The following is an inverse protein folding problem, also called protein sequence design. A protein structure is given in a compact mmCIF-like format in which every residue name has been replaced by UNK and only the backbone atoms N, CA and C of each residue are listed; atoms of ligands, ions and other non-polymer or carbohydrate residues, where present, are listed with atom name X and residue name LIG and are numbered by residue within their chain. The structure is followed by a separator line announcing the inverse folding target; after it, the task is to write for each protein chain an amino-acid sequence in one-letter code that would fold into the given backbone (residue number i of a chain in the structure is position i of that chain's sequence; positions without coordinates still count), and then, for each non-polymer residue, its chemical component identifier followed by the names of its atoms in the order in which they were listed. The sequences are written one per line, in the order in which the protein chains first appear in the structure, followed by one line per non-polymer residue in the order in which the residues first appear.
data_IF_234034022725
#
_entry.id   IF_234034022725
#
_cell.length_a   1.000
_cell.length_b   1.000
_cell.length_c   1.000
_cell.angle_alpha   90.00
_cell.angle_beta   90.00
_cell.angle_gamma   90.00
#
_symmetry.space_group_name_H-M   'P 1'
#
loop_
_entity.id
_entity.type
_entity.pdbx_description
1 polymer ?
#
# COMPACT_ATOMS: atom_id res chain seq x y z
N UNK A 1 16.52 -4.25 -16.80
CA UNK A 1 17.24 -3.05 -16.49
C UNK A 1 17.52 -3.02 -15.13
N UNK A 2 16.85 -2.82 -14.04
CA UNK A 2 17.18 -2.33 -12.71
C UNK A 2 17.93 -3.39 -11.67
N UNK A 3 17.73 -4.76 -11.99
CA UNK A 3 18.74 -5.55 -11.44
C UNK A 3 20.53 -5.57 -11.99
N UNK A 4 20.31 -4.70 -12.88
CA UNK A 4 21.84 -4.19 -13.95
C UNK A 4 22.64 -3.57 -12.72
N UNK A 5 21.93 -2.31 -12.40
CA UNK A 5 22.42 -0.90 -12.28
C UNK A 5 22.01 -1.22 -10.29
N UNK A 6 21.30 -2.22 -9.77
CA UNK A 6 20.83 -1.85 -8.51
C UNK A 6 21.14 -3.47 -7.60
N UNK A 7 22.49 -4.31 -8.15
CA UNK A 7 22.73 -5.60 -7.63
C UNK A 7 22.53 -5.88 -6.37
N UNK A 8 23.26 -5.16 -5.10
CA UNK A 8 22.81 -5.04 -3.96
C UNK A 8 21.49 -5.41 -3.06
N UNK A 9 20.76 -4.15 -3.80
CA UNK A 9 19.07 -4.10 -3.73
C UNK A 9 18.53 -5.16 -4.41
N UNK A 10 18.63 -5.62 -5.48
CA UNK A 10 17.75 -6.50 -6.59
C UNK A 10 18.21 -8.26 -5.59
N UNK A 11 18.98 -8.28 -4.90
CA UNK A 11 19.56 -9.37 -4.04
C UNK A 11 18.49 -10.44 -3.51
N UNK A 12 17.07 -9.61 -2.87
CA UNK A 12 16.11 -9.81 -2.61
C UNK A 12 14.96 -11.17 -3.80
N UNK A 13 15.27 -10.38 -4.63
CA UNK A 13 14.45 -11.45 -5.68
C UNK A 13 15.11 -12.98 -6.15
N UNK A 14 16.58 -13.32 -4.96
CA UNK A 14 17.26 -14.37 -5.34
C UNK A 14 16.50 -15.43 -4.15
N UNK A 15 16.08 -14.48 -3.07
CA UNK A 15 15.25 -15.36 -2.03
C UNK A 15 14.27 -16.83 -2.68
N UNK A 16 14.30 -17.98 -2.38
CA UNK A 16 13.70 -19.03 -2.64
C UNK A 16 12.06 -18.84 -2.39
N UNK A 17 11.36 -18.03 -1.27
CA UNK A 17 10.54 -17.80 -0.70
C UNK A 17 9.63 -16.53 -1.73
N UNK A 18 10.27 -15.60 -2.52
CA UNK A 18 10.11 -14.63 -3.69
C UNK A 18 9.63 -15.60 -4.73
N UNK A 19 7.99 -15.30 -4.68
CA UNK A 19 7.62 -15.53 -6.42
C UNK A 19 7.40 -14.22 -6.63
N UNK A 20 7.90 -13.74 -8.18
CA UNK A 20 8.03 -12.82 -8.95
C UNK A 20 6.84 -12.91 -10.14
N UNK A 21 5.45 -11.97 -9.95
CA UNK A 21 4.45 -11.92 -10.76
C UNK A 21 4.55 -10.58 -11.75
N UNK A 22 4.99 -10.50 -13.18
CA UNK A 22 5.35 -9.47 -13.70
C UNK A 22 3.67 -9.75 -14.88
N UNK A 23 2.61 -9.00 -13.89
CA UNK A 23 1.37 -8.37 -13.95
C UNK A 23 0.85 -7.74 -13.42
N UNK A 24 -0.43 -7.02 -14.10
CA UNK A 24 -1.09 -6.13 -13.18
C UNK A 24 -1.74 -6.59 -12.09
N UNK A 25 -0.99 -5.34 -10.73
CA UNK A 25 -1.75 -5.82 -9.60
C UNK A 25 -3.18 -5.89 -9.00
N UNK A 26 -3.84 -4.93 -9.43
CA UNK A 26 -5.32 -5.15 -10.04
C UNK A 26 -5.72 -6.67 -10.27
N UNK A 27 -5.02 -6.88 -11.43
CA UNK A 27 -5.26 -8.21 -12.06
C UNK A 27 -5.17 -9.30 -11.27
N UNK A 28 -4.03 -9.02 -10.29
CA UNK A 28 -3.63 -10.20 -9.75
C UNK A 28 -4.54 -10.28 -8.34
N UNK A 29 -4.52 -9.31 -7.35
CA UNK A 29 -5.45 -9.44 -6.72
C UNK A 29 -7.15 -10.28 -6.83
N UNK A 30 -7.32 -9.66 -8.11
CA UNK A 30 -8.97 -10.05 -8.76
C UNK A 30 -8.79 -12.01 -8.51
N UNK A 31 -7.94 -12.64 -8.79
CA UNK A 31 -7.53 -13.91 -9.15
C UNK A 31 -6.76 -14.55 -7.64
N UNK A 32 -6.86 -14.08 -6.96
CA UNK A 32 -6.15 -14.41 -5.46
C UNK A 32 -7.67 -14.76 -4.60
N UNK A 33 -7.52 -15.71 -3.77
CA UNK A 33 -8.80 -16.54 -3.15
C UNK A 33 -9.23 -15.42 -2.19
N UNK A 34 -9.90 -15.51 -1.61
CA UNK A 34 -10.38 -14.85 0.24
C UNK A 34 -9.27 -15.42 1.22
N UNK A 35 -8.88 -14.63 1.99
CA UNK A 35 -8.14 -14.62 3.14
C UNK A 35 -6.61 -15.09 3.08
N UNK A 36 -5.88 -14.93 1.67
CA UNK A 36 -5.18 -15.57 1.53
C UNK A 36 -4.05 -14.97 2.07
N UNK A 37 -3.51 -13.81 2.40
CA UNK A 37 -2.42 -13.42 2.44
C UNK A 37 -2.50 -12.50 3.86
N UNK A 38 -1.42 -12.70 4.54
CA UNK A 38 -1.21 -11.82 6.19
C UNK A 38 -1.18 -10.54 5.94
N UNK A 39 -0.64 -10.31 4.87
CA UNK A 39 0.25 -8.92 5.00
C UNK A 39 -0.03 -8.48 3.71
N UNK A 40 -0.55 -7.54 3.43
CA UNK A 40 -0.23 -6.63 1.90
C UNK A 40 0.08 -5.06 1.65
N UNK A 41 1.60 -5.11 0.97
CA UNK A 41 2.38 -4.00 1.34
C UNK A 41 2.02 -3.30 -0.61
N UNK A 42 1.54 -2.51 -0.47
CA UNK A 42 1.31 -1.81 -1.67
C UNK A 42 2.76 -0.35 -1.71
N UNK A 43 3.74 -1.06 -2.61
CA UNK A 43 4.65 0.22 -2.83
C UNK A 43 4.55 0.85 -4.33
N UNK A 44 3.36 1.37 -4.56
CA UNK A 44 2.92 1.31 -6.23
C UNK A 44 2.22 3.31 -5.92
N UNK A 45 2.41 3.80 -6.98
CA UNK A 45 2.11 5.50 -7.26
C UNK A 45 2.25 6.27 -6.31
N UNK A 46 1.82 7.62 -6.94
CA UNK A 46 1.63 8.66 -6.31
C UNK A 46 1.12 8.35 -4.82
N UNK A 47 1.54 8.97 -3.80
CA UNK A 47 0.43 9.37 -2.44
C UNK A 47 -0.99 9.41 -2.39
N UNK A 48 -1.58 8.78 -1.65
CA UNK A 48 -2.72 8.18 -1.62
C UNK A 48 -3.50 9.41 -0.93
N UNK A 49 -4.78 10.17 -1.28
CA UNK A 49 -4.93 11.41 -0.50
C UNK A 49 -6.50 11.10 -0.69
N UNK A 50 -7.43 11.32 -0.03
CA UNK A 50 -9.08 11.31 0.11
C UNK A 50 -9.94 11.78 -0.72
N UNK A 51 -8.88 12.43 -1.93
CA UNK A 51 -10.06 12.41 -3.32
C UNK A 51 -9.33 11.36 -4.30
N UNK A 52 -8.48 10.57 -4.22
CA UNK A 52 -7.70 9.62 -4.90
C UNK A 52 -8.97 8.46 -5.51
N UNK A 53 -9.04 8.27 -6.85
CA UNK A 53 -10.04 7.45 -7.59
C UNK A 53 -9.77 5.92 -7.07
N UNK A 54 -8.82 5.64 -6.16
CA UNK A 54 -8.28 4.52 -5.47
C UNK A 54 -9.29 3.86 -4.57
N UNK A 55 -9.93 5.29 -3.73
CA UNK A 55 -11.29 4.99 -2.62
C UNK A 55 -12.57 4.83 -3.39
N UNK A 56 -12.79 4.64 -4.18
CA UNK A 56 -13.80 5.22 -5.69
C UNK A 56 -13.58 3.44 -6.44
N UNK A 57 -12.69 3.25 -6.38
CA UNK A 57 -12.36 1.82 -7.18
C UNK A 57 -12.95 1.16 -5.83
N UNK A 58 -12.44 -0.70 -6.99
CA UNK A 58 -12.51 -1.86 -6.29
C UNK A 58 -11.40 -2.37 -6.25
N UNK A 59 -10.51 -1.37 -5.60
CA UNK A 59 -8.81 -1.93 -4.92
C UNK A 59 -8.93 -1.91 -3.82
N UNK A 60 -9.34 -1.39 -2.63
CA UNK A 60 -9.15 -1.53 -1.49
C UNK A 60 -10.20 -2.81 -1.41
N UNK A 61 -11.37 -2.83 -1.81
CA UNK A 61 -12.17 -3.85 -1.53
C UNK A 61 -11.00 -5.58 -1.98
N UNK A 62 -10.51 -5.48 -3.54
CA UNK A 62 -9.83 -7.11 -3.39
C UNK A 62 -8.83 -7.11 -2.37
N UNK A 63 -8.20 -5.91 -2.02
CA UNK A 63 -7.22 -6.27 -0.89
C UNK A 63 -7.75 -6.58 0.35
N UNK A 64 -9.04 -6.18 1.01
CA UNK A 64 -9.32 -6.33 2.25
C UNK A 64 -10.07 -7.85 2.20
N UNK A 65 -10.58 -8.05 0.48
CA UNK A 65 -10.82 -9.49 0.07
C UNK A 65 -9.73 -10.67 0.51
N UNK A 66 -8.31 -10.47 -0.25
CA UNK A 66 -6.95 -11.30 -0.21
C UNK A 66 -6.57 -11.48 1.28
N UNK A 67 -6.57 -10.04 2.25
CA UNK A 67 -6.44 -10.23 3.49
C UNK A 67 -7.22 -11.17 4.10
N UNK A 68 -6.79 -12.17 5.10
CA UNK A 68 -7.38 -12.70 5.76
C UNK A 68 -7.93 -11.89 7.60
N UNK A 69 -8.68 -12.44 8.09
CA UNK A 69 -9.29 -11.86 9.46
C UNK A 69 -7.71 -11.36 10.26
N UNK A 70 -7.93 -9.78 10.46
CA UNK A 70 -6.76 -9.66 11.28
C UNK A 70 -5.36 -9.22 10.10
N UNK A 71 -5.24 -9.66 8.74
CA UNK A 71 -4.48 -8.95 8.32
C UNK A 71 -4.15 -7.76 7.97
N UNK A 72 -3.56 -7.34 7.46
CA UNK A 72 -2.58 -6.22 7.39
C UNK A 72 -2.45 -5.28 6.01
N UNK A 73 -2.71 -4.38 5.88
CA UNK A 73 -1.93 -3.18 4.80
C UNK A 73 -1.53 -2.40 5.43
N UNK A 74 -0.75 -1.98 4.23
CA UNK A 74 0.52 -0.95 4.69
C UNK A 74 0.97 -0.33 3.21
N UNK A 75 0.05 1.01 2.55
CA UNK A 75 0.15 1.59 1.60
C UNK A 75 0.75 2.70 1.95
N UNK A 76 1.17 3.82 0.67
CA UNK A 76 2.41 5.56 0.98
C UNK A 76 0.97 5.91 0.83
N UNK A 77 0.81 7.15 1.90
CA UNK A 77 0.02 8.00 1.85
C UNK A 77 0.25 9.53 1.42
N UNK A 78 0.33 10.58 1.04
CA UNK A 78 0.46 11.75 1.08
C UNK A 78 1.14 12.45 2.18
N UNK A 79 1.84 13.53 2.23
CA UNK A 79 2.42 14.37 3.38
C UNK A 79 1.71 14.94 4.22
N UNK A 80 1.47 14.69 5.12
CA UNK A 80 0.89 16.01 6.32
C UNK A 80 1.35 16.86 6.19
N UNK A 81 2.63 17.62 5.37
CA UNK A 81 2.69 18.91 5.05
C UNK A 81 1.93 19.03 3.64
N UNK A 82 2.02 18.72 3.40
CA UNK A 82 0.82 18.86 1.66
C UNK A 82 -0.27 19.55 2.46
N UNK A 83 -0.94 20.25 2.28
CA UNK A 83 -1.87 21.51 2.28
C UNK A 83 -2.78 20.90 2.27
N UNK A 84 -2.94 20.25 1.42
CA UNK A 84 -5.20 19.60 0.73
C UNK A 84 -5.10 18.37 1.32
N UNK A 85 -4.06 17.54 2.38
CA UNK A 85 -3.96 16.58 3.16
C UNK A 85 -4.97 16.57 4.15
N UNK A 86 -6.32 15.65 4.02
CA UNK A 86 -7.29 15.80 5.03
C UNK A 86 -7.06 13.77 5.68
N UNK A 87 -6.20 14.09 6.66
CA UNK A 87 -5.74 12.76 7.39
C UNK A 87 -6.65 12.29 8.09
N UNK A 88 -8.09 13.20 8.23
CA UNK A 88 -9.15 12.49 9.12
C UNK A 88 -9.89 12.43 8.44
N UNK A 89 -10.66 12.51 7.09
CA UNK A 89 -11.03 11.62 6.36
C UNK A 89 -10.23 10.60 5.20
N UNK A 90 -9.06 10.59 5.42
CA UNK A 90 -8.50 10.08 4.76
C UNK A 90 -8.39 8.37 6.23
N UNK A 91 -8.36 8.22 6.89
CA UNK A 91 -8.86 7.45 7.81
C UNK A 91 -10.61 7.42 8.18
N UNK A 92 -11.13 8.20 7.65
CA UNK A 92 -12.65 7.75 8.00
C UNK A 92 -13.27 7.02 6.65
N UNK A 93 -12.67 6.91 5.59
CA UNK A 93 -12.71 6.46 3.93
C UNK A 93 -12.26 4.87 4.17
N UNK A 94 -11.13 4.66 5.10
CA UNK A 94 -10.02 3.39 5.64
C UNK A 94 -10.87 2.73 5.98
N UNK A 95 -11.50 3.29 7.20
CA UNK A 95 -12.60 2.66 8.07
C UNK A 95 -13.70 2.29 7.94
N UNK A 96 -14.02 2.33 6.81
CA UNK A 96 -15.57 2.34 5.49
C UNK A 96 -15.02 0.87 5.11
N UNK A 97 -14.04 0.44 4.56
CA UNK A 97 -13.50 -0.54 3.89
C UNK A 97 -13.33 -1.58 5.10
N UNK A 98 -11.83 -1.11 5.85
CA UNK A 98 -11.30 -1.99 6.69
C UNK A 98 -11.78 -1.96 8.02
N UNK A 99 -12.21 -3.16 8.67
CA UNK A 99 -12.72 -3.05 9.79
C UNK A 99 -12.61 -2.91 11.35
N UNK A 100 -11.04 -3.41 11.59
CA UNK A 100 -9.78 -3.18 12.38
C UNK A 100 -9.81 -1.61 12.52
N UNK A 101 -8.36 -1.35 13.07
CA UNK A 101 -7.46 -0.02 12.89
C UNK A 101 -7.45 0.23 11.83
N UNK A 102 -7.43 1.95 11.55
CA UNK A 102 -6.44 2.69 10.59
C UNK A 102 -5.80 3.60 11.45
N UNK A 103 -4.71 3.78 11.08
CA UNK A 103 -3.40 4.24 11.76
C UNK A 103 -2.63 4.92 10.55
N UNK A 104 -2.71 6.12 10.65
CA UNK A 104 -1.02 6.64 9.79
C UNK A 104 -0.16 7.46 10.50
N UNK A 105 1.03 6.53 10.15
CA UNK A 105 2.85 7.29 10.29
C UNK A 105 3.05 7.68 9.29
N UNK A 106 4.45 8.33 9.57
CA UNK A 106 5.18 8.78 9.04
C UNK A 106 6.57 8.56 9.24
N UNK A 107 7.97 8.99 8.35
CA UNK A 107 8.87 8.59 8.62
C UNK A 107 9.79 9.92 7.36
N UNK A 108 10.93 10.41 7.65
CA UNK A 108 11.85 11.13 7.33
C UNK A 108 12.55 10.50 6.15
N UNK A 109 12.27 10.78 4.26
CA UNK A 109 12.70 10.13 3.56
C UNK A 109 13.30 11.40 2.54
N UNK A 110 14.54 12.24 2.94
CA UNK A 110 15.41 13.50 2.24
C UNK A 110 15.04 13.55 1.10
N UNK A 111 15.12 12.60 0.38
CA UNK A 111 15.12 12.32 -1.35
C UNK A 111 13.14 12.44 -2.05
N UNK A 112 12.48 12.36 -0.47
CA UNK A 112 11.21 12.47 -1.65
C UNK A 112 10.91 14.03 -1.14
N UNK A 113 9.60 14.32 -2.14
CA UNK A 113 9.07 15.71 -2.03
C UNK A 113 8.85 16.22 -0.35
N UNK A 114 9.16 17.43 0.19
CA UNK A 114 8.78 17.58 1.80
C UNK A 114 9.32 16.72 2.66
N UNK A 115 10.19 15.80 1.98
CA UNK A 115 10.86 14.80 2.85
C UNK A 115 10.25 13.52 3.87
N UNK A 116 9.36 13.43 3.36
CA UNK A 116 8.89 12.52 4.33
C UNK A 116 7.64 11.47 3.71
N UNK A 117 7.80 10.29 3.77
CA UNK A 117 6.92 9.20 3.34
C UNK A 117 5.92 8.83 4.19
N UNK A 118 4.64 8.31 3.95
CA UNK A 118 3.79 8.14 5.00
C UNK A 118 3.18 6.60 4.84
N UNK A 119 2.77 5.80 5.65
CA UNK A 119 2.31 4.94 5.77
C UNK A 119 0.93 4.71 6.44
N UNK A 120 -0.04 4.66 5.87
CA UNK A 120 -1.32 3.56 6.18
C UNK A 120 -1.28 2.66 6.57
N UNK A 121 -1.57 1.97 7.75
CA UNK A 121 -1.78 0.97 8.41
C UNK A 121 -3.44 0.49 8.66
N UNK A 122 -3.91 -0.77 8.01
CA UNK A 122 -5.11 -1.33 8.30
C UNK A 122 -5.49 -2.41 8.32
N UNK A 123 -6.04 -2.79 9.23
CA UNK A 123 -6.68 -4.29 9.51
C UNK A 123 -7.70 -4.63 9.57
#
# INVERSE_FOLDING_TARGET
VYKKYFPDIAVGYKDPRVKLHVIDGTIFLNSVPKGTYDAIIVDAFDPIRPDHELFETQFFELISKALRPGGVLCIQAESFWYKSLDIEQLLIKSRQIFKGSSDYAWTNVPTYPRQVTMQMQCT
#
